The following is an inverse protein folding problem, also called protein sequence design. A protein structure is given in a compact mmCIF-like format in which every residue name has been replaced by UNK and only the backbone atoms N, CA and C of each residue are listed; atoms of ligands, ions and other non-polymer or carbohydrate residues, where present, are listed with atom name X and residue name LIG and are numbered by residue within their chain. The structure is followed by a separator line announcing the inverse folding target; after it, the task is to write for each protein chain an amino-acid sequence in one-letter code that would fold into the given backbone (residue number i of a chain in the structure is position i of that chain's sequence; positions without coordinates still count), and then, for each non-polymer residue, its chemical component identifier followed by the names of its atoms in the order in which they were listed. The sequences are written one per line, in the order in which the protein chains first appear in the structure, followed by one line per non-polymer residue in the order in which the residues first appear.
data_IF_253720868268
#
_entry.id   IF_253720868268
#
_cell.length_a   1.000
_cell.length_b   1.000
_cell.length_c   1.000
_cell.angle_alpha   90.00
_cell.angle_beta   90.00
_cell.angle_gamma   90.00
#
_symmetry.space_group_name_H-M   'P 1'
#
loop_
_entity.id
_entity.type
_entity.pdbx_description
1 polymer ?
#
# COMPACT_ATOMS: atom_id res chain seq x y z
N UNK A 1 -13.08 -12.95 3.33
CA UNK A 1 -14.24 -13.18 3.46
C UNK A 1 -15.34 -12.58 2.84
N UNK A 2 -15.63 -11.10 2.85
CA UNK A 2 -16.60 -10.73 1.82
C UNK A 2 -16.75 -11.18 0.86
N UNK A 3 -15.70 -11.23 -0.05
CA UNK A 3 -15.34 -11.67 -1.77
C UNK A 3 -15.29 -12.97 -1.85
N UNK A 4 -15.10 -13.68 -0.98
CA UNK A 4 -15.16 -15.81 -0.62
C UNK A 4 -17.05 -15.48 -0.92
N UNK A 5 -17.13 -14.64 -0.35
CA UNK A 5 -19.11 -14.93 -0.22
C UNK A 5 -19.88 -14.50 -0.90
N UNK A 6 -19.39 -13.35 -1.91
CA UNK A 6 -19.79 -12.79 -2.92
C UNK A 6 -19.56 -14.10 -4.31
N UNK A 7 -18.82 -14.86 -4.27
CA UNK A 7 -18.37 -16.01 -5.06
C UNK A 7 -19.62 -17.21 -5.01
N UNK A 8 -20.10 -17.52 -4.01
CA UNK A 8 -20.95 -18.71 -3.51
C UNK A 8 -22.66 -17.77 -3.53
N UNK A 9 -22.83 -16.47 -3.62
CA UNK A 9 -23.78 -16.48 -3.33
C UNK A 9 -23.97 -15.25 -5.02
N UNK A 10 -24.77 -15.26 -5.88
CA UNK A 10 -25.20 -14.35 -7.24
C UNK A 10 -25.86 -12.90 -6.11
N UNK A 11 -25.28 -12.06 -6.64
CA UNK A 11 -25.08 -10.79 -5.92
C UNK A 11 -26.79 -9.96 -6.80
N UNK A 12 -26.80 -10.98 -7.58
CA UNK A 12 -28.28 -10.73 -8.17
C UNK A 12 -29.66 -10.76 -7.51
N UNK A 13 -29.76 -11.27 -6.56
CA UNK A 13 -30.85 -11.31 -5.32
C UNK A 13 -31.03 -10.04 -4.70
N UNK A 14 -29.77 -9.09 -4.31
CA UNK A 14 -29.65 -8.27 -3.15
C UNK A 14 -30.27 -6.60 -3.82
N UNK A 15 -31.01 -7.06 -5.38
CA UNK A 15 -31.59 -5.66 -6.22
C UNK A 15 -30.83 -4.90 -6.25
N UNK A 16 -30.83 -3.07 -6.10
CA UNK A 16 -29.84 -2.28 -6.47
C UNK A 16 -28.71 -2.09 -5.65
N UNK A 17 -28.83 -2.82 -4.44
CA UNK A 17 -27.31 -2.86 -3.80
C UNK A 17 -26.60 -3.87 -4.60
N UNK A 18 -26.25 -4.80 -4.73
CA UNK A 18 -25.80 -6.00 -5.65
C UNK A 18 -25.72 -5.43 -6.90
N UNK A 19 -25.72 -4.67 -7.54
CA UNK A 19 -25.91 -3.91 -8.86
C UNK A 19 -24.64 -3.07 -8.76
N UNK A 20 -24.80 -2.30 -7.32
CA UNK A 20 -23.93 -1.20 -7.29
C UNK A 20 -22.76 -1.97 -6.96
N UNK A 21 -22.54 -2.97 -6.18
CA UNK A 21 -21.37 -3.60 -5.84
C UNK A 21 -20.65 -4.26 -7.21
N UNK A 22 -21.51 -4.98 -7.64
CA UNK A 22 -21.42 -5.17 -8.87
C UNK A 22 -20.50 -4.62 -9.78
N UNK A 23 -21.30 -3.31 -10.00
CA UNK A 23 -20.60 -2.31 -11.00
C UNK A 23 -18.90 -1.89 -10.26
N UNK A 24 -19.14 -1.52 -9.02
CA UNK A 24 -17.81 -1.41 -8.29
C UNK A 24 -16.57 -2.48 -8.35
N UNK A 25 -17.08 -3.44 -8.22
CA UNK A 25 -16.03 -4.46 -8.54
C UNK A 25 -15.73 -4.79 -9.76
N UNK A 26 -16.26 -4.27 -10.86
CA UNK A 26 -16.31 -4.33 -12.06
C UNK A 26 -15.24 -2.85 -12.54
N UNK A 27 -14.81 -1.69 -11.70
CA UNK A 27 -13.90 -0.51 -12.04
C UNK A 27 -13.00 -1.17 -11.96
N UNK A 28 -11.66 -0.86 -13.31
CA UNK A 28 -10.27 -0.82 -13.31
C UNK A 28 -9.42 -0.52 -12.16
N UNK A 29 -8.58 -1.00 -11.33
CA UNK A 29 -7.78 -1.18 -10.60
C UNK A 29 -7.23 0.15 -11.01
N UNK A 30 -6.44 0.07 -12.37
CA UNK A 30 -5.57 0.41 -12.75
C UNK A 30 -6.04 2.70 -12.63
N UNK A 31 -7.18 2.77 -12.92
CA UNK A 31 -7.97 3.88 -13.04
C UNK A 31 -8.31 4.17 -11.28
N UNK A 32 -8.42 3.47 -10.96
CA UNK A 32 -8.53 3.45 -9.25
C UNK A 32 -7.36 4.41 -8.73
N UNK A 33 -5.89 4.12 -9.39
CA UNK A 33 -4.52 4.34 -8.53
C UNK A 33 -4.37 5.44 -9.52
N UNK A 34 -5.02 5.55 -10.79
CA UNK A 34 -4.68 7.21 -11.52
C UNK A 34 -5.24 8.43 -10.94
N UNK A 35 -6.49 7.95 -9.91
CA UNK A 35 -7.13 8.63 -9.56
C UNK A 35 -7.17 9.29 -8.43
N UNK A 36 -6.80 8.27 -7.48
CA UNK A 36 -6.36 8.32 -5.99
C UNK A 36 -5.38 8.69 -5.85
N UNK A 37 -3.59 8.23 -5.83
CA UNK A 37 -2.50 8.30 -5.59
C UNK A 37 -2.18 9.83 -5.90
N UNK A 38 -3.02 10.46 -7.09
CA UNK A 38 -2.55 11.89 -6.82
C UNK A 38 -3.42 12.94 -6.20
N UNK A 39 -4.70 12.43 -5.87
CA UNK A 39 -5.42 13.47 -5.15
C UNK A 39 -5.43 12.97 -3.75
N UNK A 40 -4.39 11.43 -2.93
CA UNK A 40 -4.18 11.37 -1.84
C UNK A 40 -2.63 12.38 -1.56
N UNK A 41 -2.07 11.79 -2.43
CA UNK A 41 -0.40 12.75 -2.39
C UNK A 41 -0.67 14.38 -2.07
N UNK A 42 -1.27 15.02 -3.21
CA UNK A 42 -2.03 16.36 -2.56
C UNK A 42 -2.03 16.54 -1.03
N UNK A 43 -3.09 16.10 -0.80
CA UNK A 43 -3.64 16.21 0.69
C UNK A 43 -2.60 15.75 1.66
N UNK A 44 -1.78 14.66 1.86
CA UNK A 44 -0.11 14.73 2.46
C UNK A 44 0.67 16.44 2.44
N UNK A 45 0.81 16.61 1.16
CA UNK A 45 2.06 17.75 0.81
C UNK A 45 1.08 19.08 1.30
N UNK A 46 0.20 19.34 1.46
CA UNK A 46 -0.87 20.52 1.70
C UNK A 46 -0.86 20.79 3.42
N UNK A 47 -0.88 19.43 3.79
CA UNK A 47 -0.68 19.03 5.58
C UNK A 47 1.07 19.73 5.86
N UNK A 48 1.80 19.75 4.98
CA UNK A 48 3.58 20.04 5.26
C UNK A 48 3.88 21.22 5.36
N UNK A 49 4.66 21.26 6.19
CA UNK A 49 5.28 22.50 6.81
C UNK A 49 6.71 22.68 5.73
N UNK A 50 6.61 23.94 4.94
CA UNK A 50 7.62 24.10 4.13
C UNK A 50 9.33 24.45 5.06
N UNK A 51 9.10 24.78 5.81
CA UNK A 51 10.55 24.84 6.79
C UNK A 51 11.22 24.07 7.44
N UNK A 52 10.20 23.44 7.75
CA UNK A 52 10.82 21.84 8.42
C UNK A 52 10.71 20.62 7.21
N UNK A 53 10.30 20.80 6.15
CA UNK A 53 10.94 19.83 4.94
C UNK A 53 12.51 20.28 4.42
N UNK A 54 12.23 21.53 4.28
CA UNK A 54 14.26 22.52 4.44
C UNK A 54 14.88 21.54 5.03
N UNK A 55 15.01 21.66 6.05
CA UNK A 55 15.77 20.92 7.02
C UNK A 55 15.94 19.57 7.43
N UNK A 56 15.12 18.92 6.87
CA UNK A 56 15.14 17.62 6.80
C UNK A 56 15.10 16.96 5.29
N UNK A 57 15.16 17.55 4.30
CA UNK A 57 14.53 16.78 2.93
C UNK A 57 15.71 16.00 2.90
N UNK A 58 17.43 16.56 2.68
CA UNK A 58 18.36 15.55 2.47
C UNK A 58 18.74 14.27 3.23
N UNK A 59 18.12 14.14 4.50
CA UNK A 59 17.85 12.91 5.63
C UNK A 59 16.63 12.02 5.19
N UNK A 60 15.63 12.78 4.75
CA UNK A 60 14.49 12.07 4.48
C UNK A 60 14.67 11.28 3.63
N UNK A 61 15.14 11.60 2.41
CA UNK A 61 15.49 11.18 0.71
C UNK A 61 16.32 10.24 0.71
N UNK A 62 17.43 10.42 1.68
CA UNK A 62 18.48 9.74 2.40
C UNK A 62 18.12 8.00 3.17
N UNK A 63 16.75 8.35 4.01
CA UNK A 63 16.05 7.35 4.32
C UNK A 63 15.14 6.82 3.51
N UNK A 64 14.21 7.34 2.95
CA UNK A 64 13.41 6.67 1.72
C UNK A 64 14.51 5.70 0.74
N UNK A 65 15.64 6.23 0.48
CA UNK A 65 15.95 5.24 -0.51
C UNK A 65 16.52 4.19 -0.05
N UNK A 66 17.85 4.61 0.86
CA UNK A 66 18.93 3.93 1.93
C UNK A 66 18.28 3.03 2.67
N UNK A 67 17.31 3.49 3.40
CA UNK A 67 16.24 2.24 4.47
C UNK A 67 15.89 1.30 3.75
N UNK A 68 15.29 2.01 2.62
CA UNK A 68 14.00 1.48 2.22
C UNK A 68 14.71 -0.13 1.10
N UNK A 69 15.81 0.47 0.58
CA UNK A 69 16.48 -0.80 -0.11
C UNK A 69 16.76 -1.87 1.09
N UNK A 70 17.46 -1.67 1.95
CA UNK A 70 17.92 -2.37 3.04
C UNK A 70 16.82 -3.20 3.63
N UNK A 71 15.47 -2.53 4.00
CA UNK A 71 14.66 -2.98 4.15
C UNK A 71 13.85 -4.47 3.38
N UNK A 72 13.70 -3.54 1.91
CA UNK A 72 12.94 -4.71 1.24
C UNK A 72 14.22 -5.96 1.07
N UNK A 73 15.56 -5.76 1.09
CA UNK A 73 16.43 -6.63 1.06
C UNK A 73 16.42 -8.06 2.64
N UNK A 74 16.48 -7.04 3.53
CA UNK A 74 16.13 -8.30 4.56
C UNK A 74 15.05 -8.86 4.63
N UNK A 75 13.84 -8.11 4.50
CA UNK A 75 12.27 -8.59 4.12
C UNK A 75 12.18 -9.82 3.26
N UNK A 76 13.20 -10.09 2.10
CA UNK A 76 13.12 -10.90 1.34
C UNK A 76 14.04 -12.17 1.44
N UNK A 77 14.74 -11.65 2.58
CA UNK A 77 15.23 -13.27 3.19
C UNK A 77 14.20 -14.40 3.83
N UNK A 78 13.27 -14.28 4.18
CA UNK A 78 12.47 -14.97 4.93
C UNK A 78 11.91 -16.18 3.87
N UNK A 79 11.82 -15.54 2.70
CA UNK A 79 11.18 -16.05 1.60
C UNK A 79 12.06 -17.11 0.67
N UNK A 80 13.38 -17.76 1.61
CA UNK A 80 14.20 -18.50 1.25
C UNK A 80 13.64 -19.74 2.54
N UNK A 81 13.50 -19.32 3.56
CA UNK A 81 13.31 -20.41 4.63
C UNK A 81 11.79 -21.19 5.01
N UNK A 82 10.64 -20.52 3.70
CA UNK A 82 9.21 -20.80 3.80
C UNK A 82 9.09 -21.50 2.87
N UNK A 83 8.94 -23.04 3.08
CA UNK A 83 8.87 -24.67 2.19
C UNK A 83 7.82 -23.92 0.44
N UNK A 84 7.08 -22.83 0.82
CA UNK A 84 5.95 -22.81 -0.24
C UNK A 84 6.55 -21.51 -1.22
N UNK A 85 7.80 -21.00 -0.76
CA UNK A 85 8.41 -19.74 -1.62
C UNK A 85 9.68 -20.14 -1.63
N UNK A 86 10.27 -21.18 -1.76
CA UNK A 86 11.70 -21.60 -1.61
C UNK A 86 12.53 -21.80 -3.10
N UNK A 87 11.82 -22.24 -4.03
CA UNK A 87 12.22 -21.94 -5.31
C UNK A 87 12.02 -20.36 -6.30
N UNK A 88 11.64 -19.57 -5.61
CA UNK A 88 11.33 -18.25 -5.95
C UNK A 88 12.46 -17.65 -6.38
N UNK A 89 12.40 -17.17 -8.27
CA UNK A 89 13.80 -16.53 -8.39
C UNK A 89 13.84 -15.26 -8.03
N UNK A 90 15.33 -15.11 -7.60
CA UNK A 90 15.88 -13.98 -6.80
C UNK A 90 14.96 -12.69 -7.11
N UNK A 91 14.92 -12.19 -8.24
CA UNK A 91 14.13 -10.96 -8.58
C UNK A 91 12.58 -11.24 -8.16
N UNK A 92 11.84 -12.20 -7.49
CA UNK A 92 10.55 -12.50 -7.06
C UNK A 92 10.67 -12.19 -6.22
N UNK A 93 11.66 -12.54 -4.93
CA UNK A 93 11.80 -12.62 -3.55
C UNK A 93 11.94 -11.29 -3.31
N UNK A 94 13.08 -10.52 -3.74
CA UNK A 94 13.12 -8.98 -3.60
C UNK A 94 11.82 -8.00 -3.95
N UNK A 95 11.03 -8.45 -5.36
CA UNK A 95 9.89 -7.79 -5.87
C UNK A 95 8.84 -8.29 -4.27
N UNK A 96 8.85 -9.38 -4.11
CA UNK A 96 8.02 -9.50 -2.15
C UNK A 96 8.63 -8.41 -1.45
N UNK A 97 9.76 -8.30 -0.63
CA UNK A 97 10.31 -7.88 -0.26
C UNK A 97 10.10 -6.46 -0.22
N UNK A 98 10.22 -5.90 -1.16
CA UNK A 98 9.97 -3.95 -1.71
C UNK A 98 8.40 -4.17 -1.49
N UNK A 99 7.60 -4.48 -1.92
CA UNK A 99 6.30 -4.27 -1.62
C UNK A 99 5.92 -4.68 -0.27
N UNK A 100 6.41 -5.28 0.63
CA UNK A 100 5.97 -5.33 2.42
C UNK A 100 6.69 -4.24 2.27
N UNK A 101 7.93 -3.82 2.15
CA UNK A 101 8.80 -3.00 3.03
C UNK A 101 8.31 -1.34 2.54
N UNK A 102 7.51 -1.35 1.91
CA UNK A 102 6.21 -0.11 1.69
C UNK A 102 5.33 0.40 2.70
N UNK A 103 5.74 1.72 3.58
CA UNK A 103 5.25 1.86 4.82
C UNK A 103 4.83 3.44 4.38
N UNK A 104 3.47 3.22 5.16
CA UNK A 104 2.41 4.52 5.30
C UNK A 104 2.64 4.99 6.33
N UNK A 105 3.20 6.46 6.49
CA UNK A 105 3.25 6.91 8.12
C UNK A 105 2.11 7.47 8.55
N UNK A 106 0.72 7.42 7.73
CA UNK A 106 -0.37 8.16 8.00
C UNK A 106 -1.32 7.70 9.30
N UNK A 107 -1.38 5.85 9.27
CA UNK A 107 -1.70 6.06 10.52
C UNK A 107 -1.24 5.93 11.36
N UNK A 108 0.21 5.91 11.90
CA UNK A 108 0.81 6.60 12.76
C UNK A 108 0.84 8.11 13.12
N UNK A 109 0.60 8.66 12.01
CA UNK A 109 0.83 10.31 12.35
C UNK A 109 -0.71 10.27 12.96
N UNK A 110 -1.83 9.50 12.18
CA UNK A 110 -3.50 10.02 13.11
C UNK A 110 -3.14 9.68 14.33
N UNK A 111 -2.72 8.53 15.13
CA UNK A 111 -2.92 8.52 16.54
C UNK A 111 -1.93 9.06 17.15
N UNK A 112 -1.20 9.41 16.81
CA UNK A 112 0.05 11.68 17.31
C UNK A 112 -0.48 12.11 17.33
N UNK A 113 -1.61 12.91 16.19
CA UNK A 113 -2.67 13.89 16.05
C UNK A 113 -3.97 13.60 16.88
N UNK A 114 -4.24 12.60 16.99
CA UNK A 114 -5.23 12.04 17.72
C UNK A 114 -4.85 12.62 19.47
N UNK A 115 -3.18 12.31 20.17
CA UNK A 115 -3.02 12.01 20.74
C UNK A 115 -2.71 13.43 21.63
N UNK A 116 -2.51 14.55 20.86
CA UNK A 116 -2.24 15.82 21.53
C UNK A 116 -0.62 16.15 20.68
#
# INVERSE_FOLDING_TARGET
LLAVLIHHVPLHRWGVLGDSIQTWLTVDPHLMCFVFIPMLMFGDVLALDANLVRGGLLQAALMATLGFLISAFLSSLPTRFLPSTRDWPVALSVCFGAVVSGTEPTAAIWILRALG
#
